data_IF_015719300701
#
_entry.id   IF_015719300701
#
_cell.length_a   1.000
_cell.length_b   1.000
_cell.length_c   1.000
_cell.angle_alpha   90.00
_cell.angle_beta   90.00
_cell.angle_gamma   90.00
#
_symmetry.space_group_name_H-M   'P 1'
#
loop_
_entity.id
_entity.type
_entity.pdbx_description
1 polymer ?
#
# COMPACT_ATOMS: atom_id res chain seq x y z
N UNK A 1 -30.49 1.75 -0.51
CA UNK A 1 -29.61 1.53 -0.77
C UNK A 1 -28.13 2.49 -1.26
N UNK A 2 -27.79 2.90 -0.19
CA UNK A 2 -26.67 4.33 -0.34
C UNK A 2 -25.26 4.48 -0.01
N UNK A 3 -24.66 4.62 -0.52
CA UNK A 3 -23.19 5.68 0.23
C UNK A 3 -22.09 4.83 0.98
N UNK A 4 -22.01 3.33 0.10
CA UNK A 4 -20.76 2.20 0.75
C UNK A 4 -19.38 2.97 -0.35
N UNK A 5 -19.64 3.29 -1.62
CA UNK A 5 -18.61 2.97 -2.18
C UNK A 5 -18.00 4.35 -2.67
N UNK A 6 -18.14 5.32 -2.21
CA UNK A 6 -17.42 6.46 -2.60
C UNK A 6 -16.59 7.36 -0.94
N UNK A 7 -16.77 6.95 0.20
CA UNK A 7 -16.50 7.42 1.07
C UNK A 7 -15.28 6.84 1.99
N UNK A 8 -15.36 5.39 1.49
CA UNK A 8 -14.10 4.06 1.73
C UNK A 8 -13.08 4.37 1.37
N UNK A 9 -13.19 4.60 -0.22
CA UNK A 9 -12.10 4.72 -0.99
C UNK A 9 -11.21 5.86 -1.06
N UNK A 10 -12.27 7.27 -1.00
CA UNK A 10 -11.30 8.31 -0.69
C UNK A 10 -10.55 8.42 0.97
N UNK A 11 -10.90 7.50 1.87
CA UNK A 11 -10.50 7.39 2.89
C UNK A 11 -9.02 6.71 2.92
N UNK A 12 -9.50 5.70 2.56
CA UNK A 12 -7.99 4.87 2.24
C UNK A 12 -6.99 5.76 1.24
N UNK A 13 -7.42 6.93 -0.05
CA UNK A 13 -6.69 7.37 -0.53
C UNK A 13 -5.68 8.69 0.47
N UNK A 14 -6.79 9.48 1.47
CA UNK A 14 -5.97 10.09 2.29
C UNK A 14 -5.38 9.39 3.33
N UNK A 15 -5.34 8.54 3.94
CA UNK A 15 -4.64 7.97 4.41
C UNK A 15 -3.39 7.16 3.88
N UNK A 16 -3.34 6.58 2.85
CA UNK A 16 -2.16 6.33 1.92
C UNK A 16 -1.59 7.21 1.71
N UNK A 17 -2.31 8.58 1.43
CA UNK A 17 -1.14 9.67 0.83
C UNK A 17 -0.75 9.80 1.90
N UNK A 18 -1.03 10.07 3.19
CA UNK A 18 -0.10 10.75 4.58
C UNK A 18 0.69 9.47 4.68
N UNK A 19 0.06 8.18 4.89
CA UNK A 19 1.60 7.38 5.43
C UNK A 19 2.63 7.34 4.25
N UNK A 20 2.55 7.52 2.69
CA UNK A 20 3.54 7.92 2.08
C UNK A 20 4.28 9.28 2.17
N UNK A 21 3.65 10.28 3.09
CA UNK A 21 4.34 11.07 3.16
C UNK A 21 5.53 11.12 4.31
N UNK A 22 4.78 10.50 5.13
CA UNK A 22 5.53 9.86 6.64
C UNK A 22 6.99 9.12 6.17
N UNK A 23 6.59 8.15 5.10
CA UNK A 23 7.67 7.40 4.42
C UNK A 23 8.59 8.27 3.75
N UNK A 24 8.39 9.22 3.13
CA UNK A 24 9.31 10.29 2.53
C UNK A 24 10.01 10.87 3.80
N UNK A 25 9.47 11.24 4.49
CA UNK A 25 10.38 12.00 5.83
C UNK A 25 11.93 10.72 6.48
N UNK A 26 10.89 9.72 6.72
CA UNK A 26 12.00 8.47 6.64
C UNK A 26 13.39 8.62 5.86
N UNK A 27 12.61 8.33 4.81
CA UNK A 27 13.75 8.35 3.85
C UNK A 27 14.71 9.30 3.84
N UNK A 28 14.64 10.73 3.84
CA UNK A 28 15.13 11.98 3.82
C UNK A 28 15.65 12.24 5.23
N UNK A 29 15.49 11.10 6.52
CA UNK A 29 16.28 10.97 7.57
C UNK A 29 17.58 10.25 7.51
N UNK A 30 17.13 9.05 6.75
CA UNK A 30 18.22 7.94 6.40
C UNK A 30 19.19 9.05 5.64
N UNK A 31 18.79 9.42 4.38
CA UNK A 31 19.69 9.76 3.45
C UNK A 31 20.30 10.81 4.06
N UNK A 32 20.02 11.98 5.45
CA UNK A 32 21.07 12.54 6.68
C UNK A 32 21.48 11.80 7.58
N UNK A 33 21.50 10.69 7.99
CA UNK A 33 22.10 9.74 8.80
C UNK A 33 23.25 9.14 8.05
N UNK A 34 22.88 8.84 6.81
CA UNK A 34 24.28 8.42 5.87
C UNK A 34 25.02 9.47 5.51
N UNK A 35 24.57 10.88 5.38
CA UNK A 35 25.37 11.51 5.04
C UNK A 35 26.35 12.15 6.55
N UNK A 36 25.52 11.71 7.24
CA UNK A 36 26.78 12.72 8.89
C UNK A 36 27.60 11.15 8.77
N UNK A 37 27.54 9.90 8.55
CA UNK A 37 28.35 9.29 8.91
C UNK A 37 28.13 8.08 10.11
N UNK A 38 26.25 7.82 10.44
CA UNK A 38 26.01 6.98 11.42
C UNK A 38 26.45 5.85 11.03
N UNK A 39 26.04 5.22 12.30
CA UNK A 39 26.81 3.97 12.36
C UNK A 39 25.59 3.08 11.64
N UNK A 40 26.13 1.85 10.94
CA UNK A 40 25.30 0.61 10.03
C UNK A 40 23.64 0.27 10.28
N UNK A 41 24.18 -0.20 12.15
CA UNK A 41 23.14 -0.78 12.63
C UNK A 41 22.29 0.11 13.26
N UNK A 42 22.14 1.50 13.15
CA UNK A 42 21.27 2.30 13.00
C UNK A 42 20.74 2.54 12.08
N UNK A 43 21.20 2.97 10.82
CA UNK A 43 20.60 2.87 9.70
C UNK A 43 19.97 1.84 9.17
N UNK A 44 20.58 0.37 9.61
CA UNK A 44 19.60 -0.75 8.90
C UNK A 44 18.41 -0.83 9.37
N UNK A 45 18.47 -0.31 10.68
CA UNK A 45 17.23 -0.21 11.49
C UNK A 45 16.70 0.74 11.20
N UNK A 46 16.41 1.91 11.00
CA UNK A 46 15.61 2.54 10.25
C UNK A 46 15.04 2.31 8.66
N UNK A 47 15.68 1.67 7.76
CA UNK A 47 15.52 0.83 7.01
C UNK A 47 13.87 -0.59 6.71
N UNK A 48 14.63 -1.03 7.81
CA UNK A 48 13.80 -1.88 8.47
C UNK A 48 12.10 -1.46 8.92
N UNK A 49 12.16 -0.29 9.72
CA UNK A 49 11.24 0.51 9.78
C UNK A 49 10.45 0.78 8.48
N UNK A 50 10.71 1.50 7.32
CA UNK A 50 10.50 2.21 6.60
C UNK A 50 9.79 0.63 5.58
N UNK A 51 10.66 -0.71 5.70
CA UNK A 51 10.34 -1.63 4.82
C UNK A 51 8.47 -2.11 5.54
N UNK A 52 8.43 -1.83 7.10
CA UNK A 52 7.46 -2.58 7.53
C UNK A 52 6.39 -1.29 7.05
N UNK A 53 6.66 -0.51 7.41
CA UNK A 53 5.34 1.23 6.64
C UNK A 53 5.47 1.14 5.23
N UNK A 54 6.03 0.80 4.11
CA UNK A 54 5.81 0.20 3.10
C UNK A 54 4.84 -1.15 2.45
N UNK A 55 4.99 -1.85 3.16
CA UNK A 55 4.66 -3.26 3.77
C UNK A 55 2.92 -2.78 3.43
N UNK A 56 2.75 -1.87 4.50
CA UNK A 56 1.36 -2.08 4.87
C UNK A 56 1.04 -0.49 4.55
N UNK A 57 1.77 -0.49 3.65
CA UNK A 57 1.06 0.84 2.44
C UNK A 57 0.47 -0.14 1.37
N UNK A 58 1.33 -0.87 0.85
CA UNK A 58 1.07 -2.04 0.12
C UNK A 58 -0.38 -2.81 0.26
N UNK A 59 -0.55 -2.98 1.20
CA UNK A 59 -1.58 -4.27 1.83
C UNK A 59 -2.73 -3.06 1.78
N UNK A 60 -3.10 -1.80 2.30
CA UNK A 60 -4.24 -1.00 2.09
C UNK A 60 -4.44 -0.28 0.58
N UNK A 61 -3.42 -0.43 -0.28
CA UNK A 61 -3.80 -0.37 -1.90
C UNK A 61 -4.18 -1.59 -2.35
N UNK A 62 -3.62 -2.72 -2.06
CA UNK A 62 -4.81 -4.26 -2.48
C UNK A 62 -5.86 -4.24 -1.87
N UNK A 63 -5.82 -4.16 -0.71
CA UNK A 63 -7.31 -4.30 -0.08
C UNK A 63 -8.11 -3.22 -0.82
N UNK A 64 -8.01 -2.08 -1.09
CA UNK A 64 -8.76 -1.49 -2.13
C UNK A 64 -8.95 -1.73 -3.54
N UNK A 65 -8.02 -1.94 -3.99
CA UNK A 65 -8.20 -2.96 -5.59
C UNK A 65 -8.98 -3.72 -5.44
N UNK A 66 -8.63 -4.76 -4.58
CA UNK A 66 -9.87 -6.18 -4.68
C UNK A 66 -10.71 -5.51 -4.20
N UNK A 67 -11.35 -4.72 -3.19
CA UNK A 67 -12.90 -3.83 -3.08
C UNK A 67 -13.41 -3.70 -4.77
N UNK A 68 -12.79 -2.84 -5.30
CA UNK A 68 -13.01 -2.46 -6.14
C UNK A 68 -13.30 -3.34 -7.38
N UNK A 69 -12.47 -4.51 -7.79
CA UNK A 69 -13.00 -5.54 -8.28
C UNK A 69 -13.51 -6.71 -8.27
N UNK A 70 -14.19 -6.39 -7.01
CA UNK A 70 -16.03 -7.25 -6.44
C UNK A 70 -16.98 -6.33 -6.60
N UNK A 71 -16.44 -4.88 -6.53
CA UNK A 71 -17.60 -3.69 -6.97
C UNK A 71 -18.10 -3.42 -8.06
N UNK A 72 -17.23 -3.35 -9.38
CA UNK A 72 -17.42 -3.33 -10.85
C UNK A 72 -17.47 -4.85 -11.45
N UNK A 73 -18.37 -5.15 -11.57
CA UNK A 73 -19.18 -6.12 -12.48
C UNK A 73 -18.92 -5.90 -13.60
N UNK A 74 -18.69 -6.91 -14.26
CA UNK A 74 -18.97 -6.78 -15.94
C UNK A 74 -20.28 -6.32 -16.20
N UNK A 75 -20.66 -6.18 -17.74
CA UNK A 75 -22.11 -5.79 -17.86
C UNK A 75 -23.20 -6.82 -18.07
N UNK A 76 -22.38 -7.92 -17.83
CA UNK A 76 -22.88 -9.17 -17.56
C UNK A 76 -23.23 -9.73 -16.45
N UNK A 77 -22.85 -8.78 -15.11
CA UNK A 77 -22.59 -9.52 -13.90
C UNK A 77 -21.38 -10.24 -13.37
N UNK A 78 -20.79 -10.49 -14.32
CA UNK A 78 -19.66 -11.49 -14.38
C UNK A 78 -18.17 -10.47 -13.43
N UNK A 79 -17.83 -11.03 -12.28
CA UNK A 79 -16.12 -10.49 -12.28
C UNK A 79 -15.50 -11.36 -12.97
N UNK A 80 -14.76 -10.57 -14.01
CA UNK A 80 -13.63 -11.30 -14.82
C UNK A 80 -13.07 -12.22 -14.17
N UNK A 81 -13.23 -13.57 -14.42
CA UNK A 81 -11.91 -14.50 -13.86
C UNK A 81 -10.50 -13.97 -13.72
N UNK A 82 -10.09 -13.13 -15.32
CA UNK A 82 -8.83 -12.43 -15.05
C UNK A 82 -8.03 -11.48 -14.30
N UNK A 83 -9.23 -10.67 -13.84
CA UNK A 83 -9.26 -9.43 -12.78
C UNK A 83 -8.84 -10.12 -11.51
N UNK A 84 -9.64 -11.34 -10.92
CA UNK A 84 -9.35 -12.06 -9.97
C UNK A 84 -8.16 -13.04 -9.81
N UNK A 85 -7.73 -13.75 -11.12
CA UNK A 85 -6.34 -14.07 -10.76
C UNK A 85 -5.04 -13.37 -10.70
N UNK A 86 -5.26 -11.97 -11.65
CA UNK A 86 -4.21 -10.68 -11.01
C UNK A 86 -4.25 -10.49 -10.06
N UNK A 87 -5.53 -10.17 -8.98
CA UNK A 87 -5.40 -9.86 -7.78
C UNK A 87 -4.81 -10.68 -6.92
N UNK A 88 -5.27 -11.96 -6.86
CA UNK A 88 -4.76 -13.11 -6.28
C UNK A 88 -2.88 -13.48 -6.78
N UNK A 89 -2.25 -13.06 -7.27
CA UNK A 89 -1.29 -12.80 -7.73
C UNK A 89 -0.30 -11.92 -7.29
N UNK A 90 -0.97 -10.78 -6.97
CA UNK A 90 -0.49 -9.51 -6.15
C UNK A 90 -0.41 -10.13 -4.85
N UNK A 91 -1.51 -10.42 -4.75
CA UNK A 91 -1.31 -11.15 -2.93
C UNK A 91 -0.31 -11.71 -2.16
N UNK A 92 -0.12 -12.89 -3.25
CA UNK A 92 1.20 -14.09 -3.16
C UNK A 92 2.16 -13.38 -3.25
N UNK A 93 2.41 -12.11 -4.29
CA UNK A 93 3.60 -11.45 -4.41
C UNK A 93 4.07 -10.62 -3.07
N UNK A 94 2.89 -10.27 -2.09
CA UNK A 94 3.19 -9.53 -1.00
C UNK A 94 3.55 -10.48 0.26
N UNK A 95 2.89 -11.73 -0.29
CA UNK A 95 3.05 -12.43 1.59
C UNK A 95 4.38 -12.67 1.33
N UNK A 96 4.91 -12.65 0.69
CA UNK A 96 6.53 -13.39 0.85
C UNK A 96 7.72 -11.95 1.52
#
# INVERSE_FOLDING_TARGET
MEVYSDKTVEKNRKDIINRLRTVKGHIAGIEKMVDEGKGCEDVLTQILAIKSSVHKIGLMVMESHALECLLDPDENGKVEADRMEHIIHMILQFSK
#
